data_IF_744126434580
#
_entry.id   IF_744126434580
#
_cell.length_a   1.000
_cell.length_b   1.000
_cell.length_c   1.000
_cell.angle_alpha   90.00
_cell.angle_beta   90.00
_cell.angle_gamma   90.00
#
_symmetry.space_group_name_H-M   'P 1'
#
loop_
_entity.id
_entity.type
_entity.pdbx_description
1 polymer ?
#
# COMPACT_ATOMS: atom_id res chain seq x y z
N UNK A 1 58.97 10.59 46.46
CA UNK A 1 57.67 10.32 46.80
C UNK A 1 57.54 12.28 47.02
N UNK A 2 56.20 12.37 46.78
CA UNK A 2 55.45 13.38 47.40
C UNK A 2 54.96 13.42 48.57
N UNK A 3 55.75 15.03 48.64
CA UNK A 3 55.51 15.30 50.33
C UNK A 3 54.21 14.68 50.88
N UNK A 4 53.31 15.08 50.78
CA UNK A 4 52.24 14.35 51.04
C UNK A 4 52.32 12.71 51.57
N UNK A 5 52.93 11.80 50.94
CA UNK A 5 52.89 10.92 51.23
C UNK A 5 54.06 10.30 52.24
N UNK A 6 54.84 10.89 52.59
CA UNK A 6 55.80 11.22 53.40
C UNK A 6 55.18 11.63 54.93
N UNK A 7 54.23 12.45 54.54
CA UNK A 7 53.28 13.13 55.99
C UNK A 7 52.32 12.47 56.18
N UNK A 8 51.81 11.56 55.23
CA UNK A 8 50.67 10.59 55.54
C UNK A 8 51.12 8.98 56.28
N UNK A 9 52.02 8.63 55.73
CA UNK A 9 53.18 7.85 56.64
C UNK A 9 53.16 7.79 58.12
N UNK A 10 53.92 9.42 58.08
CA UNK A 10 54.10 10.26 59.46
C UNK A 10 52.56 9.69 60.47
N UNK A 11 51.73 10.28 59.73
CA UNK A 11 50.19 10.36 60.88
C UNK A 11 49.91 8.92 60.97
N UNK A 12 50.06 8.03 60.17
CA UNK A 12 50.07 6.42 60.60
C UNK A 12 51.08 5.46 61.68
N UNK A 13 52.22 6.48 61.66
CA UNK A 13 52.96 5.58 62.48
C UNK A 13 52.37 6.60 64.28
N UNK A 14 52.28 8.04 64.52
CA UNK A 14 51.70 8.87 65.22
C UNK A 14 50.68 7.53 65.95
N UNK A 15 49.89 7.55 65.29
CA UNK A 15 48.14 6.74 65.35
C UNK A 15 49.13 5.35 66.14
N UNK A 16 49.99 4.65 65.32
CA UNK A 16 50.34 3.52 66.37
C UNK A 16 50.80 3.41 67.02
N UNK A 17 51.78 4.71 67.46
CA UNK A 17 52.03 4.77 68.83
C UNK A 17 51.75 5.17 69.77
N UNK A 18 50.57 5.98 69.66
CA UNK A 18 49.50 6.35 70.74
C UNK A 18 48.46 5.10 70.84
N UNK A 19 48.35 4.04 69.97
CA UNK A 19 47.18 2.93 70.13
C UNK A 19 48.59 2.21 71.51
N UNK A 20 49.77 2.33 71.29
CA UNK A 20 50.45 1.46 71.72
C UNK A 20 50.77 1.99 73.27
N UNK A 21 50.78 3.00 73.41
CA UNK A 21 50.94 3.72 74.67
C UNK A 21 49.79 3.79 75.97
N UNK A 22 48.69 3.61 74.85
CA UNK A 22 47.36 3.32 75.99
C UNK A 22 47.15 1.94 76.19
N UNK A 23 47.52 0.93 75.78
CA UNK A 23 47.79 -0.62 76.06
C UNK A 23 48.85 -0.65 76.89
N UNK A 24 50.02 0.30 77.10
CA UNK A 24 50.75 -0.23 78.01
C UNK A 24 50.44 0.64 79.40
N UNK A 25 50.63 -0.05 80.52
CA UNK A 25 50.49 0.00 81.76
C UNK A 25 51.23 0.83 83.11
N UNK A 26 52.26 0.69 82.54
CA UNK A 26 54.32 1.04 82.72
C UNK A 26 55.10 1.55 81.96
N UNK A 27 56.07 2.44 82.68
CA UNK A 27 56.97 2.65 81.75
C UNK A 27 56.46 3.62 80.27
N UNK A 28 55.68 4.03 80.14
CA UNK A 28 54.79 5.30 78.89
C UNK A 28 55.96 5.83 78.37
N UNK A 29 56.53 6.77 79.23
CA UNK A 29 57.05 7.83 78.72
C UNK A 29 58.96 7.44 78.03
N UNK A 30 59.60 6.15 78.74
CA UNK A 30 60.38 5.85 78.30
C UNK A 30 59.84 4.46 76.51
N UNK A 31 59.06 3.94 76.77
CA UNK A 31 58.39 3.47 75.11
C UNK A 31 57.89 4.51 74.34
N UNK A 32 57.39 5.79 74.44
CA UNK A 32 57.75 7.28 74.04
C UNK A 32 58.41 7.44 73.32
N UNK A 33 59.71 7.75 74.20
CA UNK A 33 60.82 7.80 73.59
C UNK A 33 61.69 7.02 72.37
N UNK A 34 61.29 5.68 72.96
CA UNK A 34 62.13 4.63 71.94
C UNK A 34 61.14 4.53 70.43
N UNK A 35 59.82 4.77 70.96
CA UNK A 35 59.41 4.60 69.39
C UNK A 35 59.38 5.72 68.51
N UNK A 36 59.60 7.44 69.33
CA UNK A 36 59.65 8.28 68.67
C UNK A 36 61.27 8.02 68.30
N UNK A 37 62.33 7.76 68.80
CA UNK A 37 63.43 7.44 67.79
C UNK A 37 63.19 6.45 66.53
N UNK A 38 62.72 5.43 66.58
CA UNK A 38 62.10 4.01 65.74
C UNK A 38 61.76 5.15 64.49
N UNK A 39 60.88 6.03 65.03
CA UNK A 39 59.71 6.51 63.87
C UNK A 39 60.75 7.53 63.29
N UNK A 40 61.47 8.13 63.66
CA UNK A 40 62.22 9.53 63.01
C UNK A 40 63.37 8.64 62.35
N UNK A 41 64.15 7.36 62.72
CA UNK A 41 65.25 6.95 61.50
C UNK A 41 64.78 5.89 60.79
N UNK A 42 63.34 5.50 60.82
CA UNK A 42 62.84 4.98 60.09
C UNK A 42 61.82 6.16 58.53
N UNK A 43 61.65 7.50 58.87
CA UNK A 43 61.11 8.79 58.15
C UNK A 43 62.87 8.96 57.46
N UNK A 44 63.46 9.17 58.17
CA UNK A 44 65.20 9.51 57.16
C UNK A 44 65.76 8.74 56.48
N UNK A 45 65.19 7.29 56.61
CA UNK A 45 65.43 6.28 55.68
C UNK A 45 64.33 6.37 54.83
N UNK A 46 63.39 6.75 54.40
CA UNK A 46 61.99 6.87 53.58
C UNK A 46 62.22 8.20 52.75
N UNK A 47 63.08 9.17 53.40
CA UNK A 47 63.53 10.20 52.40
C UNK A 47 64.75 9.90 51.52
N UNK A 48 65.60 9.20 52.24
CA UNK A 48 66.93 8.31 51.44
C UNK A 48 66.55 7.04 50.16
N UNK A 49 65.33 7.17 50.50
CA UNK A 49 64.98 6.10 49.15
C UNK A 49 64.77 6.58 48.10
N UNK A 50 65.60 6.85 46.75
CA UNK A 50 65.52 7.11 45.55
C UNK A 50 64.22 6.52 44.92
N UNK A 51 63.12 6.76 44.74
CA UNK A 51 62.04 6.15 44.26
C UNK A 51 61.96 6.56 42.81
N UNK A 52 62.03 5.64 41.89
CA UNK A 52 61.90 6.04 40.55
C UNK A 52 60.69 7.15 40.08
N UNK A 53 60.80 8.09 39.47
CA UNK A 53 59.81 9.51 39.55
C UNK A 53 58.85 8.89 38.34
N UNK A 54 57.70 9.29 38.67
CA UNK A 54 56.10 9.32 38.74
C UNK A 54 56.53 8.79 36.83
N UNK A 55 56.32 7.44 36.64
CA UNK A 55 56.06 7.24 34.82
C UNK A 55 55.13 8.04 34.81
N UNK A 56 55.55 9.15 33.31
CA UNK A 56 54.98 9.41 32.51
C UNK A 56 53.93 8.53 31.54
N UNK A 57 52.69 9.12 31.77
CA UNK A 57 51.81 8.02 31.01
C UNK A 57 52.18 8.58 29.80
N UNK A 58 52.26 6.60 29.17
CA UNK A 58 52.77 6.63 27.23
C UNK A 58 52.36 7.24 26.94
N UNK A 59 52.68 8.42 26.08
CA UNK A 59 52.10 9.51 25.09
C UNK A 59 51.13 8.57 23.97
N UNK A 60 51.17 7.41 24.01
CA UNK A 60 50.31 7.03 22.54
C UNK A 60 48.88 6.26 24.19
N UNK A 61 48.95 6.45 25.26
CA UNK A 61 47.10 6.25 26.01
C UNK A 61 46.67 7.82 25.54
N UNK A 62 47.14 8.56 25.83
CA UNK A 62 46.58 9.76 25.52
C UNK A 62 45.97 10.20 24.52
N UNK A 63 46.83 9.91 23.10
CA UNK A 63 46.44 9.74 21.49
C UNK A 63 45.59 8.62 21.62
N UNK A 64 45.40 8.07 22.27
CA UNK A 64 44.31 6.29 22.16
C UNK A 64 43.08 7.22 22.88
N UNK A 65 42.92 7.48 23.44
CA UNK A 65 41.89 8.00 24.73
C UNK A 65 41.24 9.35 23.27
N UNK A 66 42.37 10.04 22.81
CA UNK A 66 41.52 11.39 21.78
C UNK A 66 40.85 10.66 20.85
N UNK A 67 41.07 9.49 20.34
CA UNK A 67 40.70 8.69 18.94
C UNK A 67 39.38 7.95 19.35
N UNK A 68 39.32 7.44 20.65
CA UNK A 68 38.71 6.55 21.23
C UNK A 68 37.35 8.22 21.35
N UNK A 69 37.38 9.28 21.69
CA UNK A 69 36.36 10.45 22.29
C UNK A 69 36.13 10.46 20.80
N UNK A 70 36.77 11.02 20.16
CA UNK A 70 36.19 11.18 18.42
C UNK A 70 35.15 10.55 17.82
N UNK A 71 35.67 9.12 18.03
CA UNK A 71 35.04 8.11 17.43
C UNK A 71 33.86 7.93 17.98
N UNK A 72 33.55 8.13 19.87
CA UNK A 72 32.67 7.88 19.89
C UNK A 72 31.50 9.30 19.93
N UNK A 73 31.94 10.21 19.64
CA UNK A 73 31.53 11.48 19.28
C UNK A 73 30.63 11.21 17.75
N UNK A 74 31.55 10.71 17.01
CA UNK A 74 30.85 10.49 15.68
C UNK A 74 29.89 9.58 15.67
N UNK A 75 30.25 8.24 16.68
CA UNK A 75 29.37 7.42 16.71
C UNK A 75 27.97 8.03 17.05
N UNK A 76 27.75 8.65 18.26
CA UNK A 76 26.71 9.36 18.78
C UNK A 76 26.33 10.44 17.93
N UNK A 77 27.02 11.26 16.66
CA UNK A 77 25.59 12.04 15.41
C UNK A 77 25.51 10.80 14.68
N UNK A 78 26.22 9.64 14.69
CA UNK A 78 25.81 8.71 13.83
C UNK A 78 23.83 8.78 14.58
N UNK A 79 24.43 8.06 15.50
CA UNK A 79 23.09 7.47 16.49
C UNK A 79 21.85 8.87 16.72
N UNK A 80 21.97 10.00 16.89
CA UNK A 80 21.00 10.91 16.98
C UNK A 80 20.59 11.49 15.53
N UNK A 81 21.29 11.17 14.44
CA UNK A 81 20.77 11.49 13.13
C UNK A 81 20.04 9.91 12.53
N UNK A 82 19.56 8.35 13.38
CA UNK A 82 19.09 7.21 13.02
C UNK A 82 17.77 7.51 13.86
N UNK A 83 17.81 8.20 15.39
CA UNK A 83 16.99 8.34 16.07
C UNK A 83 16.05 9.49 15.26
N UNK A 84 16.69 10.50 14.96
CA UNK A 84 15.63 11.84 13.93
C UNK A 84 14.74 11.15 12.67
N UNK A 85 15.75 10.14 12.25
CA UNK A 85 15.11 9.59 11.42
C UNK A 85 14.06 8.26 11.72
N UNK A 86 13.94 7.73 12.67
CA UNK A 86 13.22 6.83 13.02
C UNK A 86 11.94 7.62 13.56
N UNK A 87 12.11 8.53 14.46
CA UNK A 87 10.98 10.07 14.39
C UNK A 87 10.20 10.30 13.30
N UNK A 88 10.73 10.66 11.99
CA UNK A 88 10.30 11.08 11.06
C UNK A 88 9.45 9.91 10.63
N UNK A 89 9.76 8.95 10.45
CA UNK A 89 9.12 7.50 9.84
C UNK A 89 8.02 7.20 10.75
N UNK A 90 8.54 7.26 12.00
CA UNK A 90 6.76 7.02 13.05
C UNK A 90 5.95 8.04 12.61
N UNK A 91 6.10 9.64 12.43
CA UNK A 91 5.56 10.41 12.40
C UNK A 91 4.58 10.29 10.47
N UNK A 92 5.09 9.61 9.90
CA UNK A 92 4.60 9.63 8.66
C UNK A 92 3.96 8.45 8.75
N UNK A 93 4.12 7.37 9.52
CA UNK A 93 3.28 5.84 9.87
C UNK A 93 2.02 6.43 10.16
N UNK A 94 2.27 7.21 11.57
CA UNK A 94 0.91 7.55 11.81
C UNK A 94 -0.12 8.51 11.20
N UNK A 95 0.49 9.10 10.31
CA UNK A 95 -0.28 10.03 9.42
C UNK A 95 -0.98 9.23 8.51
N UNK A 96 -0.19 8.08 7.75
CA UNK A 96 -0.84 7.23 6.80
C UNK A 96 -1.48 6.15 7.50
N UNK A 97 -1.81 5.93 8.57
CA UNK A 97 -2.64 5.61 9.36
C UNK A 97 -4.14 6.24 9.82
N UNK A 98 -3.73 7.11 9.94
CA UNK A 98 -5.20 8.42 10.05
C UNK A 98 -5.46 8.31 8.94
N UNK A 99 -5.21 8.29 7.99
CA UNK A 99 -5.42 8.56 6.13
C UNK A 99 -6.24 7.29 5.61
N UNK A 100 -5.18 6.20 6.01
CA UNK A 100 -5.99 4.70 5.95
C UNK A 100 -7.19 4.22 6.55
N UNK A 101 -7.43 4.72 7.79
CA UNK A 101 -8.83 4.65 8.90
C UNK A 101 -9.88 6.08 8.27
N UNK A 102 -9.00 6.88 7.57
CA UNK A 102 -10.70 7.83 7.32
C UNK A 102 -10.99 7.33 5.66
N UNK A 103 -9.74 7.21 4.93
CA UNK A 103 -10.72 6.15 3.91
C UNK A 103 -11.52 4.87 3.70
N UNK A 104 -10.92 3.69 4.57
CA UNK A 104 -11.79 2.65 5.07
C UNK A 104 -13.05 3.18 5.59
N UNK A 105 -13.57 4.18 6.21
CA UNK A 105 -14.51 4.61 6.64
C UNK A 105 -15.22 5.17 5.61
N UNK A 106 -14.69 5.95 4.70
CA UNK A 106 -15.26 6.60 3.45
C UNK A 106 -15.87 5.42 2.65
N UNK A 107 -14.66 4.32 2.22
CA UNK A 107 -15.38 2.96 1.60
C UNK A 107 -16.33 2.30 2.14
N UNK A 108 -16.36 2.50 3.30
CA UNK A 108 -17.71 1.64 3.99
C UNK A 108 -19.10 2.18 3.70
N UNK A 109 -18.89 3.53 3.95
CA UNK A 109 -20.31 4.41 3.84
C UNK A 109 -20.67 4.29 2.10
N UNK A 110 -19.85 4.32 1.47
CA UNK A 110 -19.92 4.47 0.04
C UNK A 110 -20.63 2.83 -0.21
N UNK A 111 -20.34 1.85 0.22
CA UNK A 111 -20.59 0.48 0.52
C UNK A 111 -22.04 0.48 0.79
N UNK A 112 -22.40 1.10 1.82
CA UNK A 112 -23.44 0.99 2.70
C UNK A 112 -24.88 1.62 2.01
N UNK A 113 -24.08 3.10 1.14
CA UNK A 113 -25.38 4.06 0.36
C UNK A 113 -25.27 3.24 -1.10
N UNK A 114 -24.26 2.13 -1.38
CA UNK A 114 -24.72 0.95 -2.56
C UNK A 114 -25.83 0.35 -2.23
N UNK A 115 -25.56 -0.34 -1.24
CA UNK A 115 -26.77 -1.47 -0.26
C UNK A 115 -28.66 -0.82 -0.71
N UNK A 116 -28.42 0.07 -0.19
CA UNK A 116 -29.41 0.71 0.16
C UNK A 116 -29.87 1.43 -1.12
N UNK A 117 -29.33 1.90 -2.13
CA UNK A 117 -29.60 2.41 -3.56
C UNK A 117 -30.34 0.71 -4.42
N UNK A 118 -29.45 -0.26 -4.12
CA UNK A 118 -29.75 -1.56 -4.60
C UNK A 118 -31.11 -2.15 -4.22
N UNK A 119 -31.20 -2.02 -2.54
CA UNK A 119 -32.40 -2.66 -2.23
C UNK A 119 -33.89 -1.69 -2.94
N UNK A 120 -33.57 -0.43 -2.93
CA UNK A 120 -34.95 0.24 -3.34
C UNK A 120 -35.00 0.31 -5.10
N UNK A 121 -33.43 -0.18 -5.25
CA UNK A 121 -34.09 -0.21 -7.37
C UNK A 121 -34.79 -1.97 -7.19
N UNK A 122 -34.31 -2.97 -6.18
CA UNK A 122 -35.15 -4.30 -6.13
C UNK A 122 -36.40 -4.05 -5.31
N UNK A 123 -36.99 -2.78 -4.42
CA UNK A 123 -38.34 -2.57 -3.77
C UNK A 123 -38.86 -2.20 -5.68
N UNK A 124 -38.64 -1.40 -6.25
CA UNK A 124 -39.28 -0.62 -7.42
C UNK A 124 -39.65 -1.51 -8.15
N UNK A 125 -38.37 -2.17 -8.70
CA UNK A 125 -38.51 -3.66 -9.63
C UNK A 125 -39.85 -4.58 -9.42
N UNK A 126 -39.67 -4.86 -8.21
CA UNK A 126 -40.61 -5.65 -7.54
C UNK A 126 -42.25 -4.96 -7.38
N UNK A 127 -42.46 -4.01 -7.45
CA UNK A 127 -43.78 -3.14 -6.94
C UNK A 127 -43.85 -3.22 -8.48
N UNK A 128 -43.00 -2.67 -9.60
CA UNK A 128 -43.67 -2.68 -11.09
C UNK A 128 -44.13 -4.02 -11.67
N UNK A 129 -43.51 -5.02 -11.49
CA UNK A 129 -44.17 -6.45 -11.61
C UNK A 129 -45.42 -6.83 -10.80
N UNK A 130 -45.70 -6.01 -9.99
CA UNK A 130 -47.20 -6.15 -9.44
C UNK A 130 -48.00 -4.97 -9.63
N UNK A 131 -47.57 -4.05 -10.26
CA UNK A 131 -48.68 -2.79 -10.90
C UNK A 131 -49.01 -3.49 -12.61
N UNK A 132 -48.16 -3.74 -13.61
CA UNK A 132 -48.48 -4.87 -14.40
C UNK A 132 -48.99 -6.01 -13.93
N UNK A 133 -50.44 -6.52 -13.20
CA UNK A 133 -51.21 -7.68 -13.41
C UNK A 133 -51.00 -8.59 -14.42
N UNK A 134 -50.02 -8.76 -14.88
CA UNK A 134 -49.66 -9.34 -16.06
C UNK A 134 -50.25 -10.45 -15.77
N UNK A 135 -51.25 -11.57 -16.20
CA UNK A 135 -51.63 -13.13 -15.87
C UNK A 135 -50.16 -13.65 -15.91
N UNK A 136 -49.37 -14.28 -14.95
CA UNK A 136 -48.29 -15.20 -15.08
C UNK A 136 -48.89 -16.11 -15.63
N UNK A 137 -48.24 -16.40 -17.26
CA UNK A 137 -48.61 -17.14 -18.03
C UNK A 137 -47.93 -18.61 -17.57
N UNK A 138 -48.53 -19.38 -16.64
CA UNK A 138 -48.28 -20.58 -16.28
C UNK A 138 -47.63 -21.18 -17.44
N UNK A 139 -46.08 -21.56 -17.60
CA UNK A 139 -45.67 -22.24 -18.42
C UNK A 139 -46.95 -23.72 -18.61
N UNK A 140 -47.53 -23.56 -19.82
CA UNK A 140 -48.58 -24.48 -19.39
C UNK A 140 -47.76 -26.28 -20.16
N UNK A 141 -47.77 -27.38 -19.16
CA UNK A 141 -47.45 -28.31 -19.41
C UNK A 141 -47.98 -28.99 -20.70
N UNK A 142 -48.73 -28.58 -21.78
CA UNK A 142 -49.40 -29.17 -22.86
C UNK A 142 -49.76 -28.00 -24.03
N UNK A 143 -48.16 -27.02 -24.16
CA UNK A 143 -48.13 -26.19 -25.16
C UNK A 143 -47.50 -27.10 -26.69
N UNK A 144 -48.66 -27.93 -26.69
CA UNK A 144 -48.17 -27.98 -28.30
C UNK A 144 -47.78 -26.69 -28.87
N UNK A 145 -46.37 -26.71 -29.51
CA UNK A 145 -45.78 -25.10 -29.54
C UNK A 145 -46.97 -24.88 -30.85
N UNK A 146 -47.14 -23.25 -31.48
CA UNK A 146 -48.07 -23.30 -32.45
C UNK A 146 -47.19 -23.52 -33.55
N UNK A 147 -45.60 -23.79 -33.73
CA UNK A 147 -45.40 -24.80 -34.89
C UNK A 147 -45.84 -26.46 -34.34
N UNK A 148 -46.35 -27.03 -33.97
CA UNK A 148 -47.00 -28.40 -34.32
C UNK A 148 -48.42 -28.22 -34.51
N UNK A 149 -48.85 -27.06 -34.01
CA UNK A 149 -50.21 -26.93 -34.54
C UNK A 149 -50.52 -26.77 -35.77
N UNK A 150 -49.21 -25.59 -36.14
CA UNK A 150 -49.45 -25.43 -37.61
C UNK A 150 -48.87 -26.63 -38.95
N UNK A 151 -48.12 -27.25 -38.03
CA UNK A 151 -48.02 -28.59 -38.72
C UNK A 151 -49.13 -29.86 -39.01
N UNK A 152 -49.48 -29.67 -38.15
CA UNK A 152 -50.55 -30.37 -38.17
C UNK A 152 -52.49 -30.14 -38.68
N UNK A 153 -52.31 -28.33 -39.00
CA UNK A 153 -53.25 -27.79 -40.04
C UNK A 153 -52.74 -28.13 -41.34
N UNK A 154 -51.63 -27.88 -41.73
CA UNK A 154 -51.09 -28.03 -42.69
C UNK A 154 -49.57 -29.07 -42.90
N UNK A 155 -50.34 -30.12 -43.47
CA UNK A 155 -49.23 -31.81 -42.83
C UNK A 155 -48.43 -31.47 -44.21
N UNK A 156 -46.88 -31.65 -44.32
CA UNK A 156 -45.85 -31.46 -44.95
C UNK A 156 -45.99 -31.61 -46.11
N UNK A 157 -47.14 -33.15 -46.85
CA UNK A 157 -47.35 -33.38 -47.86
C UNK A 157 -48.30 -32.51 -48.68
N UNK A 158 -48.84 -31.41 -48.16
CA UNK A 158 -49.42 -29.95 -48.97
C UNK A 158 -49.22 -28.88 -48.55
N UNK A 159 -48.02 -28.84 -47.92
CA UNK A 159 -47.53 -27.69 -47.82
C UNK A 159 -46.95 -26.88 -49.25
N UNK A 160 -46.22 -27.83 -49.75
CA UNK A 160 -45.67 -27.26 -50.63
C UNK A 160 -47.19 -26.83 -52.06
N UNK A 161 -47.42 -27.63 -52.15
CA UNK A 161 -48.85 -27.32 -52.98
C UNK A 161 -50.12 -25.97 -52.98
N UNK A 162 -49.53 -25.63 -51.62
CA UNK A 162 -50.37 -24.57 -50.83
C UNK A 162 -49.44 -23.63 -50.99
N UNK A 163 -48.72 -23.78 -50.93
CA UNK A 163 -47.32 -22.39 -50.98
C UNK A 163 -47.47 -21.90 -52.63
N UNK A 164 -47.02 -23.00 -53.43
CA UNK A 164 -47.24 -23.09 -55.00
C UNK A 164 -48.96 -22.04 -55.56
N UNK A 165 -50.22 -22.56 -54.25
CA UNK A 165 -51.35 -21.70 -54.76
C UNK A 165 -51.17 -20.31 -54.33
N UNK A 166 -50.91 -20.35 -52.82
CA UNK A 166 -50.82 -19.07 -52.42
C UNK A 166 -49.83 -18.32 -53.26
N UNK A 167 -48.76 -18.41 -53.61
CA UNK A 167 -47.74 -17.86 -54.99
C UNK A 167 -48.79 -17.39 -56.02
N UNK A 168 -49.32 -17.82 -56.63
CA UNK A 168 -50.11 -18.04 -57.88
C UNK A 168 -51.33 -16.58 -57.89
N UNK A 169 -52.03 -17.12 -56.14
CA UNK A 169 -52.71 -16.27 -55.62
C UNK A 169 -52.07 -14.66 -55.80
N UNK A 170 -50.70 -14.46 -55.58
CA UNK A 170 -50.14 -12.99 -54.90
C UNK A 170 -49.67 -12.21 -55.86
N UNK A 171 -49.07 -13.34 -57.48
CA UNK A 171 -48.80 -12.87 -57.98
C UNK A 171 -49.52 -12.73 -59.19
N UNK A 172 -51.25 -13.09 -58.97
CA UNK A 172 -52.12 -12.59 -59.96
C UNK A 172 -53.01 -11.36 -59.18
N UNK A 173 -52.49 -10.80 -57.86
CA UNK A 173 -52.80 -9.67 -57.52
C UNK A 173 -52.64 -8.27 -58.53
N UNK A 174 -53.88 -7.50 -58.57
CA UNK A 174 -53.66 -5.93 -59.09
C UNK A 174 -52.52 -5.60 -58.65
N UNK A 175 -52.11 -5.26 -57.56
CA UNK A 175 -51.35 -4.89 -56.30
C UNK A 175 -49.59 -5.38 -57.28
N UNK A 176 -49.49 -6.62 -57.20
CA UNK A 176 -48.23 -7.22 -57.69
C UNK A 176 -48.19 -6.64 -59.51
N UNK A 177 -48.71 -6.67 -60.00
CA UNK A 177 -48.80 -6.31 -61.37
C UNK A 177 -48.30 -5.09 -61.34
N UNK A 178 -48.81 -3.96 -60.75
CA UNK A 178 -48.44 -2.38 -60.59
C UNK A 178 -47.03 -2.62 -59.94
N UNK A 179 -46.70 -3.31 -59.02
CA UNK A 179 -45.17 -3.39 -58.50
C UNK A 179 -44.30 -3.62 -59.70
N UNK A 180 -44.73 -4.94 -60.28
CA UNK A 180 -43.96 -5.36 -61.45
C UNK A 180 -43.43 -4.30 -62.44
N UNK A 181 -45.18 -3.80 -63.01
CA UNK A 181 -45.01 -2.59 -63.76
C UNK A 181 -44.26 -1.18 -63.20
N UNK A 182 -44.23 -0.86 -62.04
CA UNK A 182 -43.33 0.37 -61.60
C UNK A 182 -42.17 -0.03 -61.58
N UNK A 183 -41.18 -1.20 -61.33
CA UNK A 183 -40.60 -1.87 -61.19
C UNK A 183 -39.59 -2.07 -62.40
N UNK A 184 -40.14 -2.45 -63.39
CA UNK A 184 -39.73 -2.58 -65.06
C UNK A 184 -39.44 -1.14 -65.56
N UNK A 185 -40.42 -0.14 -65.09
CA UNK A 185 -40.37 1.43 -65.50
C UNK A 185 -39.23 2.00 -65.12
N UNK A 186 -38.40 1.79 -63.53
CA UNK A 186 -37.30 2.27 -62.98
C UNK A 186 -36.18 1.61 -63.54
N UNK A 187 -36.37 -0.15 -63.76
CA UNK A 187 -35.39 -0.81 -64.66
C UNK A 187 -34.89 0.41 -65.88
N UNK A 188 -35.82 0.51 -66.74
CA UNK A 188 -35.39 0.74 -68.18
C UNK A 188 -35.42 2.35 -68.11
N UNK A 189 -35.89 3.00 -67.02
CA UNK A 189 -35.52 4.79 -66.78
C UNK A 189 -33.65 4.55 -65.76
N UNK A 190 -33.04 3.72 -65.78
CA UNK A 190 -31.73 3.36 -65.28
C UNK A 190 -30.61 3.20 -66.12
N UNK A 191 -31.46 1.65 -67.06
CA UNK A 191 -30.62 1.44 -68.37
C UNK A 191 -30.36 2.67 -69.36
N UNK A 192 -32.17 3.90 -69.60
CA UNK A 192 -31.80 4.49 -70.29
C UNK A 192 -30.57 5.66 -69.60
N UNK A 193 -30.16 5.96 -68.40
CA UNK A 193 -29.20 6.80 -67.52
C UNK A 193 -27.99 5.89 -67.82
N UNK A 194 -27.67 4.54 -67.79
CA UNK A 194 -26.66 4.10 -68.05
C UNK A 194 -25.92 4.15 -69.12
N UNK A 195 -27.03 3.74 -70.11
CA UNK A 195 -26.80 3.77 -71.66
C UNK A 195 -27.08 4.50 -73.14
N UNK A 196 -26.60 6.01 -72.29
CA UNK A 196 -27.13 7.23 -73.31
C UNK A 196 -27.02 7.44 -74.88
N UNK A 197 -26.66 6.01 -75.35
CA UNK A 197 -25.99 6.30 -76.73
C UNK A 197 -26.21 4.73 -77.39
N UNK A 198 -27.27 4.20 -77.68
CA UNK A 198 -28.00 3.17 -79.10
C UNK A 198 -28.89 3.30 -79.05
N UNK A 199 -29.86 4.56 -79.77
CA UNK A 199 -31.03 4.80 -80.84
C UNK A 199 -30.12 4.97 -82.09
N UNK A 200 -30.45 4.00 -82.73
CA UNK A 200 -30.31 4.41 -84.04
C UNK A 200 -30.81 5.11 -84.95
N UNK A 201 -31.72 5.85 -84.69
CA UNK A 201 -32.72 6.90 -85.53
C UNK A 201 -32.40 8.65 -84.48
N UNK A 202 -31.25 8.65 -84.60
CA UNK A 202 -30.97 10.26 -84.58
C UNK A 202 -30.55 10.76 -85.94
N UNK A 203 -31.79 10.54 -87.04
CA UNK A 203 -31.57 11.73 -87.95
C UNK A 203 -32.57 12.65 -88.08
N UNK A 204 -32.56 13.95 -88.23
CA UNK A 204 -33.25 14.54 -89.03
C UNK A 204 -34.11 15.76 -88.68
N UNK A 205 -34.06 17.18 -88.46
CA UNK A 205 -34.60 18.27 -89.35
C UNK A 205 -35.42 19.21 -87.77
N UNK A 206 -34.47 20.13 -87.26
CA UNK A 206 -34.66 21.21 -88.13
C UNK A 206 -36.38 22.03 -87.86
N UNK A 207 -36.45 23.39 -87.45
CA UNK A 207 -36.75 25.03 -87.96
C UNK A 207 -38.05 24.66 -87.30
N UNK A 208 -37.98 25.71 -86.18
CA UNK A 208 -38.56 27.47 -86.24
C UNK A 208 -38.81 27.24 -84.59
#
# INVERSE_FOLDING_TARGET
MSVSSVSDLEKVLDLSILATLVEKRANKKEVQEHLNALKRSFLDHCLTLKVPGPKRKPEGAVHRLQEETKKSEAEKQTLDSLEENLSAVVSVLEKNELEMNSLEHQCSVLRNKLQDQEDEAEEMFHKKDSVLNLPRLQPSKDETTLEAKMRQAVPDSEAESMARKLGEILQNTESFQDAQELLSLAHKQVDELLHPGTNPDAHCLEVF
#
